data_IF_789362169456
#
_entry.id   IF_789362169456
#
_cell.length_a   1.000
_cell.length_b   1.000
_cell.length_c   1.000
_cell.angle_alpha   90.00
_cell.angle_beta   90.00
_cell.angle_gamma   90.00
#
_symmetry.space_group_name_H-M   'P 1'
#
loop_
_entity.id
_entity.type
_entity.pdbx_description
1 polymer ?
#
# COMPACT_ATOMS: atom_id res chain seq x y z
N UNK A 1 -4.21 -7.45 -20.05
CA UNK A 1 -4.60 -6.77 -19.25
C UNK A 1 -3.56 -7.40 -18.01
N UNK A 2 -2.49 -6.53 -17.27
CA UNK A 2 -2.37 -7.15 -15.88
C UNK A 2 -2.69 -7.05 -14.92
N UNK A 3 -2.14 -7.85 -13.70
CA UNK A 3 -3.17 -7.99 -12.27
C UNK A 3 -2.24 -7.12 -11.53
N UNK A 4 -2.51 -6.67 -10.70
CA UNK A 4 -1.48 -5.83 -9.97
C UNK A 4 -1.85 -6.70 -7.82
N UNK A 5 -0.44 -6.63 -7.23
CA UNK A 5 -1.22 -6.12 -6.00
C UNK A 5 -0.71 -5.09 -5.09
N UNK A 6 -1.99 -4.51 -5.34
CA UNK A 6 -1.57 -3.01 -4.24
C UNK A 6 -1.08 -3.39 -2.86
N UNK A 7 -0.49 -2.47 -1.95
CA UNK A 7 -0.10 -2.40 -0.89
C UNK A 7 -0.07 -1.25 -0.36
N UNK A 8 -0.46 -0.95 0.96
CA UNK A 8 -0.24 0.23 1.49
C UNK A 8 1.36 0.31 2.33
N UNK A 9 1.82 1.25 2.48
CA UNK A 9 3.30 1.12 3.02
C UNK A 9 3.07 1.14 4.40
N UNK A 10 2.68 2.36 5.60
CA UNK A 10 2.49 1.71 6.78
C UNK A 10 1.58 1.26 7.16
N UNK A 11 2.41 0.07 8.40
CA UNK A 11 1.40 -1.04 8.66
C UNK A 11 0.76 -2.07 7.73
N UNK A 12 1.75 -2.26 6.50
CA UNK A 12 1.68 -3.61 5.98
C UNK A 12 2.76 -3.69 5.49
N UNK A 13 3.82 -2.72 4.83
CA UNK A 13 4.72 -3.22 4.60
C UNK A 13 6.08 -2.81 5.56
N UNK A 14 6.09 -1.75 6.07
CA UNK A 14 6.52 -1.44 7.24
C UNK A 14 5.78 -1.09 8.75
N UNK A 15 6.16 -1.49 9.83
CA UNK A 15 5.58 -1.36 11.55
C UNK A 15 5.26 0.06 11.19
N UNK A 16 3.61 0.37 11.40
CA UNK A 16 3.31 1.69 11.77
C UNK A 16 4.15 2.58 12.87
N UNK A 17 5.01 3.45 12.32
CA UNK A 17 5.44 4.68 13.20
C UNK A 17 4.96 5.83 13.05
N UNK A 18 3.90 6.08 13.13
CA UNK A 18 3.04 7.75 13.51
C UNK A 18 4.54 8.98 12.44
N UNK A 19 3.98 8.98 10.81
CA UNK A 19 4.96 10.14 10.31
C UNK A 19 6.21 9.76 10.06
N UNK A 20 6.31 8.31 9.72
CA UNK A 20 7.47 7.64 9.58
C UNK A 20 8.20 7.72 8.21
N UNK A 21 9.35 8.78 8.09
CA UNK A 21 10.09 9.38 7.28
C UNK A 21 11.69 9.00 6.91
N UNK A 22 12.59 8.14 8.21
CA UNK A 22 13.97 7.73 8.28
C UNK A 22 13.76 6.49 8.12
N UNK A 23 15.42 5.91 7.80
CA UNK A 23 15.56 4.64 7.35
C UNK A 23 15.44 3.65 8.73
N UNK A 24 16.05 4.70 9.77
CA UNK A 24 16.68 4.34 11.17
C UNK A 24 15.22 3.41 11.53
N UNK A 25 14.13 4.21 11.36
CA UNK A 25 12.63 3.85 11.75
C UNK A 25 12.20 2.86 11.00
N UNK A 26 12.42 2.23 10.17
CA UNK A 26 11.90 1.79 9.31
C UNK A 26 11.85 0.36 9.54
N UNK A 27 10.82 -0.75 10.05
CA UNK A 27 10.94 -2.00 10.23
C UNK A 27 10.30 -2.85 9.67
N UNK A 28 10.90 -3.81 8.74
CA UNK A 28 9.45 -4.59 7.56
C UNK A 28 8.96 -5.29 8.31
N UNK A 29 7.68 -5.62 7.64
CA UNK A 29 6.55 -6.11 9.07
C UNK A 29 7.01 -7.20 8.07
N UNK A 30 6.63 -8.76 9.35
CA UNK A 30 6.99 -10.14 9.15
C UNK A 30 6.61 -10.56 8.05
N UNK A 31 6.92 -11.69 7.20
CA UNK A 31 6.13 -12.24 5.57
C UNK A 31 6.22 -11.08 4.65
N UNK A 32 6.41 -9.82 4.53
CA UNK A 32 6.23 -9.06 3.91
C UNK A 32 6.84 -9.24 2.14
N UNK A 33 8.06 -9.30 2.32
CA UNK A 33 9.34 -10.31 1.46
C UNK A 33 8.64 -11.40 0.59
N UNK A 34 8.03 -12.30 1.14
CA UNK A 34 7.22 -13.54 0.86
C UNK A 34 6.20 -13.50 0.74
N UNK A 35 5.41 -12.25 0.83
CA UNK A 35 4.20 -12.11 0.14
C UNK A 35 4.38 -11.78 -1.41
N UNK A 36 4.78 -10.82 -1.68
CA UNK A 36 5.60 -10.30 -2.28
C UNK A 36 6.39 -10.88 -3.70
N UNK A 37 6.57 -11.79 -3.38
CA UNK A 37 7.13 -12.70 -3.93
C UNK A 37 6.45 -13.69 -4.68
N UNK A 38 5.41 -14.26 -3.68
CA UNK A 38 4.59 -15.51 -3.97
C UNK A 38 3.43 -14.39 -4.82
N UNK A 39 3.38 -13.56 -4.78
CA UNK A 39 2.36 -12.74 -5.75
C UNK A 39 3.13 -12.35 -7.31
N UNK A 40 4.06 -12.06 -6.99
CA UNK A 40 5.42 -12.00 -8.04
C UNK A 40 5.40 -13.13 -9.49
N UNK A 41 5.31 -14.19 -8.56
CA UNK A 41 5.44 -15.56 -9.00
C UNK A 41 3.94 -16.06 -9.80
N UNK A 42 2.96 -15.67 -9.54
CA UNK A 42 1.76 -15.84 -9.98
C UNK A 42 1.48 -14.65 -10.95
N UNK A 43 2.38 -14.03 -11.74
CA UNK A 43 2.54 -12.98 -12.20
C UNK A 43 1.50 -11.55 -12.15
N UNK A 44 1.81 -11.70 -11.35
CA UNK A 44 1.12 -9.99 -10.22
C UNK A 44 2.49 -8.97 -10.38
N UNK A 45 1.85 -7.64 -10.75
CA UNK A 45 2.85 -6.46 -10.59
C UNK A 45 2.50 -5.82 -8.95
N UNK A 46 3.88 -5.63 -8.57
CA UNK A 46 3.33 -4.64 -6.86
C UNK A 46 3.64 -3.18 -7.39
N UNK A 47 2.64 -2.99 -6.73
CA UNK A 47 2.10 -1.15 -6.22
C UNK A 47 2.01 -0.78 -5.06
N UNK A 48 2.50 -0.33 -4.78
CA UNK A 48 2.14 0.78 -3.44
C UNK A 48 1.22 1.93 -3.83
N UNK A 49 0.42 1.92 -2.97
CA UNK A 49 -0.81 3.47 -2.88
C UNK A 49 -0.81 3.35 -1.45
N UNK A 50 0.37 4.74 -0.58
CA UNK A 50 0.30 5.36 0.51
C UNK A 50 0.03 6.60 0.49
N UNK A 51 -1.07 7.26 1.58
CA UNK A 51 -0.98 8.21 2.10
C UNK A 51 0.09 9.27 2.76
N UNK A 52 0.50 10.29 2.64
CA UNK A 52 1.83 10.36 2.91
C UNK A 52 1.28 12.24 3.70
N UNK A 53 0.40 12.52 4.42
CA UNK A 53 0.01 13.77 4.77
C UNK A 53 1.31 14.43 6.22
N UNK A 54 2.03 13.61 6.42
CA UNK A 54 3.63 14.16 6.81
C UNK A 54 3.90 15.23 6.07
N UNK A 55 4.31 15.17 4.89
CA UNK A 55 4.08 16.10 3.69
C UNK A 55 3.96 17.52 4.07
N UNK A 56 2.29 17.49 4.17
CA UNK A 56 1.29 18.52 4.23
C UNK A 56 1.77 19.29 5.59
N UNK A 57 2.06 17.81 6.66
CA UNK A 57 1.95 18.98 7.47
C UNK A 57 2.99 19.43 8.04
N UNK A 58 4.74 19.51 7.07
CA UNK A 58 5.61 19.87 7.38
C UNK A 58 6.41 18.82 8.36
N UNK A 59 6.36 17.74 8.69
CA UNK A 59 6.72 16.72 9.05
C UNK A 59 8.47 16.22 8.41
N UNK A 60 8.12 15.93 7.21
CA UNK A 60 9.12 16.23 6.20
C UNK A 60 8.86 16.52 4.83
N UNK A 61 9.70 16.38 4.04
CA UNK A 61 9.44 16.87 2.45
C UNK A 61 9.59 15.79 1.87
N UNK A 62 9.05 16.02 0.22
CA UNK A 62 8.90 15.33 -0.93
C UNK A 62 10.53 14.66 -0.76
N UNK A 63 11.80 15.35 -0.73
CA UNK A 63 12.58 15.00 -1.10
C UNK A 63 12.83 13.55 0.16
N UNK A 64 12.73 13.56 1.54
CA UNK A 64 12.26 12.76 2.25
C UNK A 64 11.98 11.95 2.19
N UNK A 65 10.76 11.68 1.60
CA UNK A 65 9.81 10.69 0.93
C UNK A 65 10.63 9.69 0.22
N UNK A 66 11.05 10.73 -0.91
CA UNK A 66 11.86 9.98 -2.65
C UNK A 66 12.90 9.16 -1.66
N UNK A 67 13.91 9.94 -0.79
CA UNK A 67 14.83 8.94 -0.19
C UNK A 67 15.01 7.95 0.54
N UNK A 68 13.65 7.73 1.04
CA UNK A 68 12.91 6.50 1.48
C UNK A 68 12.53 5.43 0.89
N UNK A 69 11.52 6.02 -0.32
CA UNK A 69 11.31 4.92 -0.92
C UNK A 69 12.24 4.31 -2.00
N UNK A 70 13.11 4.98 -2.29
CA UNK A 70 14.17 4.71 -3.45
C UNK A 70 14.99 3.16 -2.41
N UNK A 71 15.34 3.57 -0.69
CA UNK A 71 15.98 3.14 -0.23
C UNK A 71 14.77 1.66 0.05
N UNK A 72 13.92 1.84 0.52
CA UNK A 72 12.66 0.55 0.09
C UNK A 72 12.92 -0.54 -0.94
N UNK A 73 12.78 0.73 -2.18
CA UNK A 73 12.93 -0.30 -3.42
C UNK A 73 14.08 -1.52 -3.67
N UNK A 74 14.96 -0.88 -3.24
CA UNK A 74 16.49 -1.47 -2.83
C UNK A 74 16.43 -2.54 -2.71
N UNK A 75 15.83 -2.60 -0.84
CA UNK A 75 15.48 -3.51 -0.28
C UNK A 75 14.80 -4.99 -0.61
N UNK A 76 13.45 -4.47 -1.08
CA UNK A 76 13.03 -5.34 -2.15
C UNK A 76 14.05 -6.05 -3.13
N UNK A 77 14.76 -5.08 -4.32
CA UNK A 77 15.01 -5.58 -5.50
C UNK A 77 16.30 -6.73 -4.93
N UNK A 78 17.05 -6.26 -3.72
CA UNK A 78 18.07 -7.25 -2.99
C UNK A 78 17.91 -8.97 -3.15
N UNK A 79 16.41 -8.65 -2.74
CA UNK A 79 15.51 -10.01 -2.57
C UNK A 79 14.57 -10.54 -3.78
N UNK A 80 15.03 -9.92 -5.14
CA UNK A 80 14.70 -10.66 -6.75
C UNK A 80 12.92 -10.12 -6.60
N UNK A 81 12.38 -8.67 -6.13
CA UNK A 81 10.98 -8.53 -5.67
C UNK A 81 11.47 -6.98 -6.53
N UNK A 82 10.34 -6.87 -7.78
CA UNK A 82 10.19 -5.92 -8.49
C UNK A 82 8.97 -4.96 -7.44
N UNK A 83 9.10 -4.06 -7.58
CA UNK A 83 8.06 -2.96 -7.25
C UNK A 83 8.16 -2.44 -8.31
N UNK A 84 6.93 -1.80 -8.91
CA UNK A 84 6.57 -1.44 -9.98
C UNK A 84 6.48 0.23 -9.83
N UNK A 85 5.53 0.47 -9.24
CA UNK A 85 5.50 2.20 -9.01
C UNK A 85 5.10 2.18 -7.44
N UNK A 86 5.77 3.30 -6.47
CA UNK A 86 4.90 3.78 -5.56
C UNK A 86 4.21 4.64 -5.88
N UNK A 87 2.75 5.32 -5.43
CA UNK A 87 1.93 6.24 -5.40
C UNK A 87 1.81 6.74 -4.35
N UNK A 88 1.71 8.29 -3.60
CA UNK A 88 1.49 8.67 -2.96
C UNK A 88 0.56 9.70 -2.81
N UNK A 89 -0.34 9.70 -1.53
CA UNK A 89 -0.86 11.50 -1.62
C UNK A 89 0.44 12.11 -0.48
N UNK A 90 0.21 13.27 -0.73
CA UNK A 90 0.80 14.41 -0.24
C UNK A 90 -0.08 15.15 0.51
N UNK A 91 -1.16 15.38 0.61
CA UNK A 91 -1.88 16.17 1.00
C UNK A 91 -2.89 16.01 1.94
N UNK A 92 -3.32 16.72 2.14
CA UNK A 92 -4.84 16.14 3.92
C UNK A 92 -5.43 17.66 3.77
N UNK A 93 -6.78 17.65 3.60
CA UNK A 93 -8.42 18.20 3.39
C UNK A 93 -8.06 19.32 4.64
N UNK A 94 -8.17 19.50 5.57
CA UNK A 94 -7.50 20.36 6.79
C UNK A 94 -6.40 21.06 6.90
N UNK A 95 -5.67 20.44 6.03
CA UNK A 95 -4.46 21.30 5.48
C UNK A 95 -3.92 22.40 4.54
N UNK A 96 -4.40 21.79 3.30
CA UNK A 96 -3.54 22.76 2.40
C UNK A 96 -4.84 22.18 1.02
N UNK A 97 -5.46 21.00 0.56
CA UNK A 97 -6.09 20.82 -0.48
C UNK A 97 -6.99 19.43 -0.01
N UNK A 98 -8.13 19.29 -0.86
CA UNK A 98 -9.14 18.13 -1.16
C UNK A 98 -8.40 17.55 -2.28
N UNK A 99 -8.30 16.73 -2.72
CA UNK A 99 -7.66 15.72 -3.58
C UNK A 99 -8.64 14.64 -3.85
N UNK A 100 -8.16 14.15 -4.85
CA UNK A 100 -8.83 12.72 -5.59
C UNK A 100 -7.89 11.59 -5.27
N UNK A 101 -6.79 11.91 -4.53
CA UNK A 101 -5.67 11.09 -4.31
C UNK A 101 -5.91 10.22 -2.70
N UNK A 102 -5.76 11.06 -1.95
CA UNK A 102 -6.15 10.56 -0.80
C UNK A 102 -7.47 9.21 -0.84
N UNK A 103 -7.22 8.34 0.09
CA UNK A 103 -7.71 7.30 0.57
C UNK A 103 -8.46 7.77 1.69
N UNK A 104 -9.75 7.38 1.49
CA UNK A 104 -10.55 6.54 0.78
C UNK A 104 -10.87 6.85 -0.59
N UNK A 105 -10.62 7.97 -1.12
CA UNK A 105 -10.76 8.32 -2.12
C UNK A 105 -9.74 7.24 -3.57
N UNK A 106 -9.80 6.61 -4.85
CA UNK A 106 -9.72 5.87 -5.65
C UNK A 106 -8.46 6.40 -6.43
N UNK A 107 -7.93 7.58 -6.57
CA UNK A 107 -7.45 8.38 -7.63
C UNK A 107 -5.85 7.20 -7.53
N UNK A 108 -5.20 6.92 -6.80
CA UNK A 108 -3.81 6.64 -6.82
C UNK A 108 -4.15 5.15 -7.57
N UNK A 109 -5.22 4.28 -7.06
CA UNK A 109 -5.95 3.19 -7.67
C UNK A 109 -5.86 3.41 -9.51
N UNK A 110 -6.77 4.33 -9.40
CA UNK A 110 -7.09 4.65 -11.25
C UNK A 110 -6.34 5.21 -12.05
N UNK A 111 -4.98 5.80 -11.58
CA UNK A 111 -3.89 5.99 -12.00
C UNK A 111 -3.24 5.09 -12.36
N UNK A 112 -2.96 4.07 -11.46
CA UNK A 112 -1.97 2.84 -12.01
C UNK A 112 -2.56 1.84 -12.97
N UNK A 113 -3.87 1.81 -12.85
CA UNK A 113 -4.59 1.18 -13.88
C UNK A 113 -4.75 1.72 -15.36
N UNK A 114 -4.43 2.93 -15.38
CA UNK A 114 -4.06 3.72 -16.74
C UNK A 114 -2.86 3.31 -17.46
N UNK A 115 -2.03 3.89 -16.30
CA UNK A 115 -0.39 3.54 -16.24
C UNK A 115 0.35 1.98 -16.64
N UNK A 116 -0.34 1.44 -15.80
CA UNK A 116 0.42 -0.32 -16.63
C UNK A 116 -0.79 -0.98 -17.27
N UNK A 117 -2.04 -0.45 -17.15
CA UNK A 117 -3.24 -1.54 -17.98
C UNK A 117 -3.67 -2.50 -17.41
N UNK A 118 -4.39 -1.96 -16.42
CA UNK A 118 -4.85 -2.88 -15.30
C UNK A 118 -5.98 -3.86 -15.29
N UNK A 119 -6.03 -5.06 -15.21
CA UNK A 119 -7.10 -5.77 -14.66
C UNK A 119 -7.49 -5.77 -13.16
N UNK A 120 -8.09 -4.38 -12.66
CA UNK A 120 -8.94 -4.31 -11.23
C UNK A 120 -9.55 -5.15 -10.65
N UNK A 121 -10.42 -5.87 -11.26
CA UNK A 121 -11.68 -6.93 -11.48
C UNK A 121 -10.22 -8.12 -10.43
N UNK A 122 -9.37 -8.72 -11.19
CA UNK A 122 -8.28 -9.47 -10.64
C UNK A 122 -7.24 -9.23 -9.97
N UNK A 123 -7.50 -8.28 -9.87
CA UNK A 123 -6.07 -7.53 -9.08
C UNK A 123 -7.02 -7.43 -7.37
N UNK A 124 -5.41 -7.21 -6.53
CA UNK A 124 -5.48 -7.25 -4.98
C UNK A 124 -5.46 -6.44 -4.38
N UNK A 125 -6.12 -5.81 -3.32
CA UNK A 125 -5.29 -5.24 -2.14
C UNK A 125 -5.35 -5.59 -0.75
N UNK A 126 -3.67 -5.10 -0.49
CA UNK A 126 -3.63 -4.91 1.03
C UNK A 126 -3.73 -4.03 1.74
N UNK A 127 -4.19 -3.50 2.97
CA UNK A 127 -4.15 -2.36 3.49
C UNK A 127 -4.63 -2.63 5.20
N UNK A 128 -4.06 -1.74 5.90
CA UNK A 128 -4.42 -2.13 7.53
C UNK A 128 -5.37 -0.97 7.48
N UNK A 129 -6.15 -0.48 7.02
CA UNK A 129 -7.42 0.55 7.60
C UNK A 129 -8.11 0.80 6.68
N UNK A 130 -9.62 0.94 7.20
CA UNK A 130 -10.81 0.73 6.47
C UNK A 130 -10.62 1.33 5.25
N UNK A 131 -10.08 2.50 5.18
CA UNK A 131 -9.92 3.34 4.14
C UNK A 131 -9.42 2.90 2.85
N UNK A 132 -8.53 1.91 3.24
CA UNK A 132 -7.48 1.46 2.09
C UNK A 132 -8.54 0.42 1.73
N UNK A 133 -9.52 0.08 1.94
CA UNK A 133 -10.24 -1.08 1.83
C UNK A 133 -11.48 -0.40 0.69
N UNK A 134 -11.85 0.94 1.31
CA UNK A 134 -12.96 1.59 0.58
C UNK A 134 -12.00 2.14 -0.61
N UNK A 135 -10.82 2.43 -0.52
CA UNK A 135 -10.09 2.63 -2.35
C UNK A 135 -10.42 1.86 -2.96
N UNK A 136 -10.12 0.72 -2.65
CA UNK A 136 -10.10 -0.52 -3.34
C UNK A 136 -11.23 -0.53 -3.56
N UNK A 137 -11.88 -0.77 -2.88
CA UNK A 137 -13.64 -1.24 -3.29
C UNK A 137 -14.48 -0.24 -4.49
N UNK A 138 -13.93 1.23 -4.45
CA UNK A 138 -14.72 2.32 -5.03
C UNK A 138 -13.69 2.42 -6.34
N UNK A 139 -12.19 1.89 -6.07
CA UNK A 139 -11.69 1.54 -7.87
C UNK A 139 -12.06 0.32 -8.51
N UNK A 140 -12.76 -0.78 -7.75
CA UNK A 140 -13.44 -1.69 -8.59
C UNK A 140 -12.23 -3.24 -8.23
N UNK A 141 -11.66 -2.98 -7.40
CA UNK A 141 -10.94 -4.78 -6.54
C UNK A 141 -11.92 -4.96 -5.85
N UNK A 142 -12.03 -6.06 -6.03
CA UNK A 142 -13.11 -7.19 -4.99
C UNK A 142 -12.14 -7.88 -4.07
N UNK A 143 -11.25 -7.97 -4.69
CA UNK A 143 -10.41 -9.04 -3.26
C UNK A 143 -9.21 -8.39 -2.96
N UNK A 144 -9.90 -8.05 -1.26
CA UNK A 144 -9.31 -6.97 -0.45
C UNK A 144 -8.98 -7.26 0.85
N UNK A 145 -7.60 -7.99 1.46
CA UNK A 145 -7.44 -7.63 2.81
C UNK A 145 -7.17 -6.85 3.58
N UNK A 146 -8.13 -6.60 4.65
CA UNK A 146 -7.63 -6.26 6.26
C UNK A 146 -6.21 -6.91 6.78
N UNK A 147 -5.14 -6.38 7.26
CA UNK A 147 -4.00 -6.69 7.93
C UNK A 147 -4.31 -6.01 9.03
N UNK A 148 -4.59 -6.91 9.76
CA UNK A 148 -4.92 -6.34 11.61
C UNK A 148 -4.30 -7.08 12.59
N UNK A 149 -3.16 -7.20 12.73
CA UNK A 149 -2.01 -8.18 13.91
C UNK A 149 -2.76 -7.65 15.26
N UNK A 150 -3.51 -6.83 15.43
CA UNK A 150 -3.58 -6.63 16.75
C UNK A 150 -4.89 -7.81 17.43
N UNK A 151 -5.86 -7.79 15.77
CA UNK A 151 -7.03 -8.49 16.46
C UNK A 151 -8.23 -8.06 16.70
N UNK A 152 -8.03 -6.58 16.64
CA UNK A 152 -9.46 -6.09 17.65
C UNK A 152 -10.14 -5.43 16.60
N UNK A 153 -9.85 -6.17 14.78
CA UNK A 153 -11.02 -5.57 14.25
C UNK A 153 -12.12 -6.62 13.74
N UNK A 154 -13.23 -6.25 14.00
CA UNK A 154 -14.25 -7.24 13.76
C UNK A 154 -15.13 -7.14 12.56
N UNK A 155 -15.14 -5.94 12.59
CA UNK A 155 -15.83 -5.61 11.35
C UNK A 155 -15.13 -4.35 10.11
N UNK A 156 -15.39 -5.34 8.51
CA UNK A 156 -14.79 -4.63 7.63
C UNK A 156 -15.70 -4.98 6.53
N UNK A 157 -15.12 -3.87 5.63
CA UNK A 157 -15.63 -4.24 4.15
C UNK A 157 -14.87 -5.00 3.02
N UNK A 158 -13.93 -5.55 4.11
CA UNK A 158 -12.51 -6.37 3.03
C UNK A 158 -13.31 -8.07 3.01
N UNK A 159 -12.77 -8.28 1.97
CA UNK A 159 -13.19 -9.76 2.01
C UNK A 159 -13.09 -10.66 3.06
N UNK A 160 -11.83 -10.30 3.38
CA UNK A 160 -11.11 -10.98 4.44
C UNK A 160 -10.60 -10.53 5.48
N UNK A 161 -10.58 -10.45 6.73
CA UNK A 161 -9.49 -9.86 7.94
C UNK A 161 -8.81 -10.89 7.80
N UNK A 162 -7.32 -10.51 8.09
CA UNK A 162 -6.19 -11.75 8.44
C UNK A 162 -5.25 -10.77 9.11
N UNK A 163 -5.01 -11.64 10.34
CA UNK A 163 -3.63 -10.96 11.29
C UNK A 163 -2.17 -11.60 10.88
N UNK A 164 -2.25 -12.50 9.82
CA UNK A 164 -0.44 -12.77 9.39
C UNK A 164 -0.48 -12.71 8.01
N UNK A 165 0.18 -12.15 7.73
CA UNK A 165 -0.01 -12.15 5.89
C UNK A 165 0.39 -13.27 5.48
N UNK A 166 0.70 -14.11 5.79
CA UNK A 166 1.27 -15.88 5.39
C UNK A 166 -0.14 -16.53 5.34
N UNK A 167 -1.70 -15.73 5.72
CA UNK A 167 -2.79 -16.24 6.03
C UNK A 167 -3.74 -16.60 4.51
N UNK A 168 -2.74 -15.62 3.31
CA UNK A 168 -3.64 -15.21 2.16
C UNK A 168 -3.12 -16.52 1.50
N UNK A 169 -1.49 -17.30 1.76
CA UNK A 169 -1.56 -18.39 0.79
C UNK A 169 -1.41 -19.66 1.32
N UNK A 170 -1.37 -19.85 2.98
CA UNK A 170 -1.13 -20.85 3.73
C UNK A 170 -2.50 -21.54 3.88
#
# INVERSE_FOLDING_TARGET
MKKALFLDRDGVINVEKEYLYKREDFEFIDGIFDLCKHYQDLGYIIIIVTNQSGIARRYYSEEDFELLTDWMIQEFKKRNIDIAKVYHCPHHPDINIKCSCRKPEPGMILEAQKEFNLDLTHSVMIGDKERDIEAAINAGISETYLFDESKKNKNSKAAKIINKLDEIWK
#
